data_IF_258337086259
#
_entry.id   IF_258337086259
#
_cell.length_a   1.000
_cell.length_b   1.000
_cell.length_c   1.000
_cell.angle_alpha   90.00
_cell.angle_beta   90.00
_cell.angle_gamma   90.00
#
_symmetry.space_group_name_H-M   'P 1'
#
loop_
_entity.id
_entity.type
_entity.pdbx_description
1 polymer ?
#
# COMPACT_ATOMS: atom_id res chain seq x y z
N UNK A 1 2.24 -33.62 23.96
CA UNK A 1 2.81 -34.43 25.33
C UNK A 1 2.97 -35.80 25.36
N UNK A 2 4.21 -36.74 25.07
CA UNK A 2 4.45 -38.12 25.11
C UNK A 2 3.68 -38.72 26.10
N UNK A 3 2.87 -39.60 26.63
CA UNK A 3 3.24 -40.46 27.35
C UNK A 3 3.31 -41.81 27.94
N UNK A 4 4.17 -42.32 28.39
CA UNK A 4 4.57 -43.83 28.94
C UNK A 4 3.57 -44.92 29.76
N UNK A 5 2.95 -45.58 28.93
CA UNK A 5 1.74 -46.63 29.69
C UNK A 5 2.07 -47.64 30.29
N UNK A 6 3.68 -47.62 30.76
CA UNK A 6 4.15 -48.61 31.99
C UNK A 6 4.27 -48.20 33.23
N UNK A 7 4.65 -47.05 33.39
CA UNK A 7 4.59 -46.91 34.81
C UNK A 7 3.78 -45.86 35.51
N UNK A 8 2.81 -45.54 34.43
CA UNK A 8 2.34 -44.06 35.39
C UNK A 8 2.46 -42.80 36.24
N UNK A 9 3.76 -42.50 35.80
CA UNK A 9 4.63 -41.40 36.11
C UNK A 9 4.37 -40.79 35.19
N UNK A 10 3.89 -39.41 35.12
CA UNK A 10 3.91 -38.21 34.51
C UNK A 10 5.17 -37.74 35.06
N UNK A 11 6.14 -37.26 34.13
CA UNK A 11 7.31 -36.57 33.87
C UNK A 11 6.81 -34.96 33.44
N UNK A 12 6.68 -34.36 34.20
CA UNK A 12 6.10 -33.10 33.94
C UNK A 12 7.44 -32.37 33.21
N UNK A 13 7.41 -32.37 31.77
CA UNK A 13 8.88 -31.30 31.95
C UNK A 13 8.13 -30.15 31.90
N UNK A 14 8.13 -29.30 32.32
CA UNK A 14 8.17 -28.02 32.06
C UNK A 14 9.08 -27.09 31.74
N UNK A 15 8.99 -27.27 30.11
CA UNK A 15 9.94 -26.69 29.28
C UNK A 15 9.62 -24.94 29.69
N UNK A 16 10.71 -24.35 30.93
CA UNK A 16 10.88 -23.14 30.79
C UNK A 16 11.71 -22.63 30.01
N UNK A 17 10.70 -22.51 28.42
CA UNK A 17 11.37 -22.01 27.26
C UNK A 17 10.90 -20.69 27.56
N UNK A 18 11.73 -19.52 28.45
CA UNK A 18 12.01 -18.09 27.84
C UNK A 18 12.07 -18.19 26.83
N UNK A 19 12.11 -18.60 25.34
CA UNK A 19 12.19 -18.88 24.26
C UNK A 19 11.57 -18.18 23.49
N UNK A 20 9.96 -17.95 23.82
CA UNK A 20 9.13 -17.59 22.80
C UNK A 20 8.92 -15.98 23.39
N UNK A 21 8.92 -14.86 22.36
CA UNK A 21 8.59 -13.58 22.47
C UNK A 21 7.25 -13.55 24.05
N UNK A 22 8.42 -12.15 24.94
CA UNK A 22 7.13 -11.88 26.05
C UNK A 22 5.83 -11.64 25.75
N UNK A 23 4.58 -11.35 26.25
CA UNK A 23 3.34 -10.88 25.75
C UNK A 23 3.74 -9.54 25.49
N UNK A 24 4.54 -8.91 26.44
CA UNK A 24 4.67 -7.75 25.97
C UNK A 24 5.10 -7.21 24.54
N UNK A 25 6.75 -8.31 24.08
CA UNK A 25 7.27 -7.80 22.86
C UNK A 25 6.19 -8.41 21.88
N UNK A 26 5.18 -9.62 22.16
CA UNK A 26 4.00 -9.84 21.20
C UNK A 26 2.85 -8.33 20.90
N UNK A 27 2.97 -8.07 21.76
CA UNK A 27 1.97 -6.31 21.67
C UNK A 27 2.33 -5.68 20.72
N UNK A 28 3.58 -5.76 21.40
CA UNK A 28 4.76 -4.63 20.87
C UNK A 28 5.01 -5.26 19.07
N UNK A 29 5.24 -6.07 18.44
CA UNK A 29 5.07 -6.40 17.46
C UNK A 29 4.07 -6.53 16.45
N UNK A 30 2.81 -6.89 16.90
CA UNK A 30 1.53 -6.95 16.61
C UNK A 30 0.94 -5.12 16.00
N UNK A 31 1.62 -4.20 17.17
CA UNK A 31 1.41 -3.17 16.46
C UNK A 31 2.30 -2.57 15.72
N UNK A 32 3.87 -2.94 15.74
CA UNK A 32 4.30 -2.56 14.54
C UNK A 32 4.37 -3.20 13.21
N UNK A 33 3.81 -4.49 13.16
CA UNK A 33 3.50 -4.88 12.15
C UNK A 33 1.80 -4.16 11.83
N UNK A 34 0.78 -3.69 12.40
CA UNK A 34 -0.06 -2.95 12.15
C UNK A 34 0.31 -1.35 11.30
N UNK A 35 1.17 -0.90 12.11
CA UNK A 35 1.43 0.41 11.15
C UNK A 35 2.33 -0.16 10.36
N UNK A 36 3.14 -0.55 9.99
CA UNK A 36 3.95 -1.04 8.74
C UNK A 36 3.04 -1.12 7.29
N UNK A 37 1.95 -2.23 7.76
CA UNK A 37 0.80 -2.55 7.03
C UNK A 37 -0.05 -1.49 6.56
N UNK A 38 -0.40 -0.28 7.31
CA UNK A 38 -1.00 1.13 7.31
C UNK A 38 0.24 1.86 6.12
N UNK A 39 1.50 1.72 6.77
CA UNK A 39 2.33 2.58 5.60
C UNK A 39 2.43 2.43 4.47
N UNK A 40 3.11 1.00 3.98
CA UNK A 40 2.77 0.09 2.92
C UNK A 40 1.55 0.07 1.87
N UNK A 41 0.23 0.22 2.74
CA UNK A 41 -0.82 0.50 2.26
C UNK A 41 -1.04 1.82 1.59
N UNK A 42 -0.49 2.63 2.35
CA UNK A 42 -0.61 4.47 2.25
C UNK A 42 0.59 4.21 0.88
N UNK A 43 1.61 3.83 1.01
CA UNK A 43 2.78 3.89 -0.29
C UNK A 43 2.48 3.56 -1.69
N UNK A 44 1.44 2.18 -1.58
CA UNK A 44 0.98 1.71 -2.76
C UNK A 44 -0.43 2.35 -3.31
N UNK A 45 -0.89 3.07 -2.37
CA UNK A 45 -2.13 3.69 -2.71
C UNK A 45 -1.32 5.28 -3.20
N UNK A 46 -0.49 5.65 -3.08
CA UNK A 46 0.09 7.04 -3.69
C UNK A 46 0.81 6.55 -5.08
N UNK A 47 1.34 5.31 -5.28
CA UNK A 47 1.68 5.26 -6.64
C UNK A 47 0.80 4.65 -6.92
N UNK A 48 -0.31 4.36 -6.81
CA UNK A 48 -1.35 4.16 -7.99
C UNK A 48 -2.08 5.39 -8.01
N UNK A 49 -2.46 5.74 -7.09
CA UNK A 49 -3.04 7.26 -7.88
C UNK A 49 -2.01 8.29 -9.20
N UNK A 50 -0.75 7.87 -8.72
CA UNK A 50 -0.05 8.54 -9.31
C UNK A 50 -0.03 7.85 -11.00
N UNK A 51 0.29 6.71 -10.89
CA UNK A 51 -0.28 5.92 -12.24
C UNK A 51 -1.73 6.17 -12.67
N UNK A 52 -2.89 6.30 -12.21
CA UNK A 52 -4.00 6.52 -12.71
C UNK A 52 -3.94 8.39 -12.96
N UNK A 53 -3.37 8.94 -12.72
CA UNK A 53 -3.17 10.23 -12.70
C UNK A 53 -2.40 10.51 -13.88
N UNK A 54 -1.40 10.09 -14.38
CA UNK A 54 -0.78 9.72 -15.35
C UNK A 54 -1.20 9.20 -17.07
N UNK A 55 -1.85 7.98 -16.23
CA UNK A 55 -2.82 7.35 -17.66
C UNK A 55 -3.77 8.20 -17.86
N UNK A 56 -4.37 9.20 -17.38
CA UNK A 56 -5.70 10.15 -17.37
C UNK A 56 -5.04 11.45 -18.03
N UNK A 57 -3.83 11.71 -17.93
CA UNK A 57 -3.29 12.78 -18.68
C UNK A 57 -3.00 12.38 -19.94
N UNK A 58 -2.04 10.86 -20.07
CA UNK A 58 -1.71 10.62 -21.63
C UNK A 58 -3.42 10.16 -22.36
N UNK A 59 -4.15 9.92 -21.79
CA UNK A 59 -5.45 9.72 -22.70
C UNK A 59 -6.13 10.63 -22.85
N UNK A 60 -6.38 12.00 -21.36
CA UNK A 60 -6.43 13.46 -22.14
C UNK A 60 -5.77 14.28 -23.48
N UNK A 61 -4.56 14.03 -23.44
CA UNK A 61 -4.03 14.19 -24.85
C UNK A 61 -4.28 13.72 -25.78
N UNK A 62 -3.85 12.70 -25.72
CA UNK A 62 -4.44 11.76 -27.01
C UNK A 62 -5.51 12.34 -27.33
N UNK A 63 -6.80 12.46 -26.69
CA UNK A 63 -7.96 12.42 -27.04
C UNK A 63 -8.14 14.09 -27.56
N UNK A 64 -7.31 15.30 -26.96
CA UNK A 64 -7.13 16.69 -27.37
C UNK A 64 -6.21 16.30 -28.65
N UNK A 65 -5.49 15.48 -28.95
CA UNK A 65 -5.01 15.69 -30.49
C UNK A 65 -5.67 15.10 -31.44
N UNK A 66 -6.37 13.57 -30.89
CA UNK A 66 -7.64 13.56 -32.14
C UNK A 66 -8.51 13.99 -32.38
N UNK A 67 -9.60 14.92 -31.11
CA UNK A 67 -10.32 15.83 -31.34
C UNK A 67 -9.87 17.02 -32.25
N UNK A 68 -8.87 17.31 -32.55
CA UNK A 68 -8.20 18.43 -33.12
C UNK A 68 -8.65 19.63 -32.96
N UNK A 69 -9.35 20.46 -34.58
CA UNK A 69 -9.54 21.48 -34.64
C UNK A 69 -11.14 21.66 -34.39
N UNK A 70 -11.83 20.62 -33.79
CA UNK A 70 -13.37 20.27 -33.44
C UNK A 70 -13.68 20.91 -32.50
N UNK A 71 -12.83 21.23 -31.17
CA UNK A 71 -12.86 21.86 -30.07
C UNK A 71 -12.96 23.08 -29.70
N UNK A 72 -13.88 23.99 -29.30
CA UNK A 72 -12.86 25.34 -29.45
C UNK A 72 -11.95 25.86 -28.08
N UNK A 73 -11.36 26.38 -28.69
CA UNK A 73 -9.61 26.63 -28.27
C UNK A 73 -9.90 26.86 -26.98
N UNK A 74 -11.08 27.77 -25.92
CA UNK A 74 -11.27 27.75 -24.84
C UNK A 74 -11.45 26.77 -24.11
N UNK A 75 -12.06 25.68 -24.46
CA UNK A 75 -11.91 24.03 -23.80
C UNK A 75 -11.07 23.82 -24.45
N UNK A 76 -10.03 23.52 -25.36
CA UNK A 76 -9.06 22.91 -25.88
C UNK A 76 -7.86 23.17 -24.63
N UNK A 77 -7.54 24.93 -24.42
CA UNK A 77 -6.65 25.30 -23.33
C UNK A 77 -7.05 25.04 -22.09
N UNK A 78 -8.03 24.91 -21.65
CA UNK A 78 -9.06 24.41 -20.11
C UNK A 78 -8.37 22.93 -20.18
N UNK A 79 -8.13 22.21 -21.06
CA UNK A 79 -8.13 20.85 -20.40
C UNK A 79 -6.55 20.79 -20.72
N UNK A 80 -5.65 21.35 -21.49
CA UNK A 80 -4.41 21.12 -21.53
C UNK A 80 -3.63 21.86 -20.12
N UNK A 81 -4.58 23.24 -19.38
CA UNK A 81 -3.85 23.76 -18.42
C UNK A 81 -4.31 22.63 -16.90
N UNK A 82 -5.45 22.12 -16.95
CA UNK A 82 -5.79 20.48 -16.30
C UNK A 82 -4.48 19.38 -16.13
N UNK A 83 -4.30 19.23 -17.90
CA UNK A 83 -3.25 18.33 -17.90
C UNK A 83 -2.01 18.43 -16.98
N UNK A 84 -1.19 19.58 -17.86
CA UNK A 84 -0.20 20.05 -17.07
C UNK A 84 -0.35 20.28 -15.57
N UNK A 85 -1.31 20.75 -14.88
CA UNK A 85 -1.40 20.73 -13.23
C UNK A 85 -1.69 19.52 -12.75
N UNK A 86 -2.18 18.31 -13.47
CA UNK A 86 -1.69 17.09 -13.02
C UNK A 86 -0.78 16.79 -13.52
N UNK A 87 0.52 16.64 -14.71
CA UNK A 87 1.67 16.21 -14.24
C UNK A 87 2.67 16.98 -13.19
N UNK A 88 2.56 18.46 -13.09
CA UNK A 88 2.93 19.10 -12.08
C UNK A 88 2.98 18.66 -10.68
N UNK A 89 1.52 18.00 -10.72
CA UNK A 89 1.42 17.02 -9.13
C UNK A 89 2.32 15.43 -9.00
N UNK A 90 2.24 15.32 -10.02
CA UNK A 90 2.98 13.69 -10.16
C UNK A 90 4.38 13.87 -10.16
N UNK A 91 5.15 15.17 -10.59
CA UNK A 91 6.19 15.63 -10.22
C UNK A 91 6.59 15.98 -9.24
N UNK A 92 6.41 16.68 -8.61
CA UNK A 92 6.08 17.32 -7.30
C UNK A 92 6.32 16.34 -6.04
N UNK A 93 5.67 15.24 -6.27
CA UNK A 93 6.02 13.88 -5.04
C UNK A 93 6.43 12.85 -5.09
#
# INVERSE_FOLDING_TARGET
>A
SAKDLGTGKEQKISITGSSGLSKDEVEKMQRDAETHAEEDKKAKEAIEIKNNADTLAYQSEKQLKDLGDKIPEDKRKQVEDAIKAVREAIEKN
#
